data_IF_713757094170
#
_entry.id   IF_713757094170
#
_cell.length_a   1.000
_cell.length_b   1.000
_cell.length_c   1.000
_cell.angle_alpha   90.00
_cell.angle_beta   90.00
_cell.angle_gamma   90.00
#
_symmetry.space_group_name_H-M   'P 1'
#
loop_
_entity.id
_entity.type
_entity.pdbx_description
1 polymer ?
#
# COMPACT_ATOMS: atom_id res chain seq x y z
N UNK A 1 -45.73 5.79 -4.37
CA UNK A 1 -44.76 6.57 -3.29
C UNK A 1 -43.30 5.94 -3.85
N UNK A 2 -43.12 7.09 -4.38
CA UNK A 2 -41.56 6.74 -4.97
C UNK A 2 -40.33 7.94 -4.19
N UNK A 3 -39.57 7.00 -4.10
CA UNK A 3 -38.61 8.05 -3.19
C UNK A 3 -37.44 8.15 -4.50
N UNK A 4 -37.44 9.54 -4.88
CA UNK A 4 -36.38 10.55 -5.83
C UNK A 4 -35.28 10.59 -4.95
N UNK A 5 -34.32 10.86 -5.07
CA UNK A 5 -32.90 11.26 -4.70
C UNK A 5 -31.81 10.39 -4.66
N UNK A 6 -30.43 10.64 -5.91
CA UNK A 6 -29.82 10.92 -5.62
C UNK A 6 -28.54 10.72 -5.14
N UNK A 7 -27.35 10.27 -5.39
CA UNK A 7 -26.31 10.43 -4.79
C UNK A 7 -25.26 10.16 -5.97
N UNK A 8 -24.60 11.26 -6.81
CA UNK A 8 -23.77 11.57 -7.66
C UNK A 8 -22.58 11.23 -6.51
N UNK A 9 -21.62 10.63 -6.16
CA UNK A 9 -20.78 10.66 -5.49
C UNK A 9 -20.05 11.34 -6.65
N UNK A 10 -19.32 12.33 -6.43
CA UNK A 10 -17.93 13.06 -7.08
C UNK A 10 -17.01 12.23 -6.61
N UNK A 11 -16.18 11.43 -6.74
CA UNK A 11 -14.78 10.71 -6.69
C UNK A 11 -14.16 11.39 -7.05
N UNK A 12 -13.50 12.26 -5.30
CA UNK A 12 -12.64 12.71 -5.35
C UNK A 12 -11.19 12.25 -5.06
N UNK A 13 -10.81 12.67 -6.66
CA UNK A 13 -9.35 12.28 -6.85
C UNK A 13 -8.32 12.42 -5.68
N UNK A 14 -7.88 12.07 -4.86
CA UNK A 14 -7.04 12.25 -3.78
C UNK A 14 -5.68 11.98 -4.49
N UNK A 15 -4.94 13.53 -4.67
CA UNK A 15 -4.12 13.14 -5.50
C UNK A 15 -2.70 12.42 -4.90
N UNK A 16 -2.57 11.23 -5.67
CA UNK A 16 -1.42 10.35 -5.04
C UNK A 16 -0.47 10.99 -4.29
N UNK A 17 0.33 9.74 -3.49
CA UNK A 17 1.24 10.52 -2.68
C UNK A 17 2.33 11.30 -3.28
N UNK A 18 2.55 10.30 -4.71
CA UNK A 18 3.78 10.97 -5.81
C UNK A 18 3.80 12.34 -5.93
N UNK A 19 2.37 12.41 -6.12
CA UNK A 19 2.20 14.12 -6.81
C UNK A 19 2.57 15.13 -5.76
N UNK A 20 2.29 14.71 -4.38
CA UNK A 20 2.71 15.74 -3.52
C UNK A 20 3.96 15.55 -2.94
N UNK A 21 5.03 14.75 -3.46
CA UNK A 21 6.55 14.33 -2.89
C UNK A 21 6.82 15.19 -3.71
N UNK A 22 7.07 15.14 -5.58
CA UNK A 22 7.48 15.65 -6.37
C UNK A 22 7.24 16.60 -7.07
N UNK A 23 6.11 17.25 -6.24
CA UNK A 23 5.75 18.55 -7.23
C UNK A 23 5.18 18.97 -8.91
N UNK A 24 3.98 18.09 -8.90
CA UNK A 24 3.47 17.60 -10.27
C UNK A 24 3.17 18.91 -10.33
N UNK A 25 3.74 19.31 -11.40
CA UNK A 25 3.11 20.56 -12.48
C UNK A 25 1.96 19.82 -13.36
N UNK A 26 1.09 19.91 -13.69
CA UNK A 26 -0.40 19.53 -14.24
C UNK A 26 -0.16 20.64 -15.27
N UNK A 27 0.78 20.02 -16.79
CA UNK A 27 0.95 20.56 -18.13
C UNK A 27 -0.21 19.68 -18.32
N UNK A 28 -1.60 20.47 -18.63
CA UNK A 28 -1.94 20.10 -19.40
C UNK A 28 -1.64 20.63 -21.05
N UNK A 29 -1.86 19.68 -22.14
CA UNK A 29 -1.40 19.39 -23.10
C UNK A 29 -2.43 19.22 -23.80
N UNK A 30 -3.78 19.14 -24.71
CA UNK A 30 -4.26 18.82 -26.09
C UNK A 30 -4.62 19.52 -26.36
N UNK A 31 -4.83 19.98 -27.79
CA UNK A 31 -5.55 20.54 -28.91
C UNK A 31 -4.57 21.03 -30.05
N UNK A 32 -3.97 20.25 -30.50
CA UNK A 32 -4.12 20.04 -32.18
C UNK A 32 -3.94 21.65 -33.05
N UNK A 33 -3.74 22.15 -33.83
CA UNK A 33 -2.23 21.29 -35.25
C UNK A 33 -1.91 22.18 -35.73
N UNK A 34 -1.22 21.85 -36.93
CA UNK A 34 -0.92 21.81 -38.65
C UNK A 34 -1.45 23.39 -38.96
N UNK A 35 -0.39 23.72 -39.28
CA UNK A 35 -0.17 24.32 -40.74
C UNK A 35 1.48 24.28 -41.18
N UNK A 36 2.08 23.76 -42.10
CA UNK A 36 2.94 24.05 -42.76
C UNK A 36 2.53 25.11 -44.09
N UNK A 37 3.14 26.05 -44.26
CA UNK A 37 2.62 27.07 -45.40
C UNK A 37 4.22 27.76 -46.11
N UNK A 38 4.13 27.28 -47.23
CA UNK A 38 6.05 27.48 -48.00
C UNK A 38 5.28 28.79 -48.97
N UNK A 39 6.60 29.49 -49.11
CA UNK A 39 6.38 30.66 -50.77
C UNK A 39 6.22 31.60 -50.43
N UNK A 40 7.27 32.79 -50.33
CA UNK A 40 7.69 33.36 -50.73
C UNK A 40 7.72 34.43 -52.05
N UNK A 41 7.98 36.14 -51.69
CA UNK A 41 8.14 37.00 -52.37
C UNK A 41 8.29 38.00 -51.70
N UNK A 42 9.80 38.81 -51.88
CA UNK A 42 10.25 39.96 -52.22
C UNK A 42 10.35 40.95 -51.87
N UNK A 43 10.99 41.88 -51.37
CA UNK A 43 11.39 42.73 -52.07
C UNK A 43 12.81 43.84 -50.98
N UNK A 44 13.95 43.68 -50.92
CA UNK A 44 14.35 44.98 -52.26
C UNK A 44 14.61 45.83 -51.73
N UNK A 45 15.55 46.39 -50.54
CA UNK A 45 16.31 47.22 -50.10
C UNK A 45 17.96 47.18 -50.24
N UNK A 46 18.59 47.60 -50.91
CA UNK A 46 20.06 48.09 -50.98
C UNK A 46 20.59 48.22 -49.63
N UNK A 47 21.68 47.90 -49.21
CA UNK A 47 22.55 48.48 -48.20
C UNK A 47 23.90 47.68 -48.66
N UNK A 48 24.60 49.13 -48.55
CA UNK A 48 25.72 49.10 -49.44
C UNK A 48 26.91 48.14 -47.92
N UNK A 49 27.97 47.27 -48.63
CA UNK A 49 29.05 46.34 -47.98
C UNK A 49 29.21 47.54 -46.79
N UNK A 50 29.09 46.80 -45.55
CA UNK A 50 29.35 47.68 -44.51
C UNK A 50 31.18 47.10 -44.93
N UNK A 51 32.07 48.17 -45.07
CA UNK A 51 33.88 48.39 -44.75
C UNK A 51 34.04 47.16 -43.25
N UNK A 52 34.72 46.63 -43.53
CA UNK A 52 35.58 45.99 -42.34
C UNK A 52 36.60 46.80 -42.04
N UNK A 53 36.41 47.49 -40.20
CA UNK A 53 37.48 47.77 -39.79
C UNK A 53 38.49 47.14 -39.91
N UNK A 54 39.57 47.76 -40.61
CA UNK A 54 40.59 46.80 -40.62
C UNK A 54 41.96 47.03 -39.66
N UNK A 55 41.17 46.59 -38.37
CA UNK A 55 41.50 46.17 -37.29
C UNK A 55 40.55 45.50 -36.39
N UNK A 56 39.88 43.97 -36.73
CA UNK A 56 39.60 43.24 -36.19
C UNK A 56 40.69 42.31 -35.35
N UNK A 57 40.78 42.08 -34.12
CA UNK A 57 41.83 40.95 -33.27
C UNK A 57 41.62 39.68 -34.61
N UNK A 58 42.68 39.60 -35.30
CA UNK A 58 42.59 37.94 -35.78
C UNK A 58 42.60 36.80 -34.85
N UNK A 59 41.50 36.48 -35.62
CA UNK A 59 41.00 35.50 -34.39
C UNK A 59 42.20 34.08 -34.50
N UNK A 60 42.66 34.32 -33.02
CA UNK A 60 43.89 33.52 -32.98
C UNK A 60 43.52 31.83 -33.36
N UNK A 61 44.53 31.37 -34.17
CA UNK A 61 44.61 29.89 -35.06
C UNK A 61 44.47 29.21 -33.40
N UNK A 62 43.82 28.58 -33.01
CA UNK A 62 43.63 27.47 -32.44
C UNK A 62 45.05 26.87 -32.21
N UNK A 63 45.89 27.21 -30.92
CA UNK A 63 47.25 26.28 -30.53
C UNK A 63 47.01 25.15 -30.67
N UNK A 64 47.37 24.52 -30.95
CA UNK A 64 47.92 22.95 -30.42
C UNK A 64 47.57 22.39 -29.42
N UNK A 65 48.05 23.58 -27.95
CA UNK A 65 47.47 23.21 -26.84
C UNK A 65 45.95 23.29 -26.85
N UNK A 66 45.01 24.80 -27.23
CA UNK A 66 44.16 24.69 -27.19
C UNK A 66 43.11 23.89 -27.41
N UNK A 67 43.54 23.05 -28.44
CA UNK A 67 42.96 21.21 -29.07
C UNK A 67 43.22 20.43 -28.13
N UNK A 68 44.22 20.55 -27.85
CA UNK A 68 44.56 19.42 -26.51
C UNK A 68 43.94 19.55 -25.09
N UNK A 69 43.78 20.75 -25.10
CA UNK A 69 42.88 20.98 -24.16
C UNK A 69 41.51 21.09 -23.79
N UNK A 70 41.00 20.98 -25.23
CA UNK A 70 39.10 20.51 -25.33
C UNK A 70 39.31 19.29 -25.52
N UNK A 71 40.33 18.33 -26.11
CA UNK A 71 40.34 16.86 -26.06
C UNK A 71 40.40 16.09 -24.69
N UNK A 72 41.35 16.97 -23.78
CA UNK A 72 41.09 16.07 -22.92
C UNK A 72 39.84 16.60 -21.57
N UNK A 73 39.00 17.86 -22.38
CA UNK A 73 37.99 18.29 -21.25
C UNK A 73 36.94 16.90 -21.65
N UNK A 74 36.91 16.45 -22.89
CA UNK A 74 36.53 15.88 -23.92
C UNK A 74 36.05 14.64 -23.15
N UNK A 75 37.51 14.00 -22.80
CA UNK A 75 38.16 12.70 -22.13
C UNK A 75 37.47 12.77 -20.79
N UNK A 76 37.85 13.81 -20.02
CA UNK A 76 36.91 13.64 -18.46
C UNK A 76 35.72 13.81 -18.86
N UNK A 77 35.21 14.68 -19.30
CA UNK A 77 33.37 14.57 -19.37
C UNK A 77 33.19 13.16 -19.51
N UNK A 78 33.81 12.38 -20.34
CA UNK A 78 33.33 10.91 -20.77
C UNK A 78 33.56 10.07 -19.78
N UNK A 79 34.24 9.97 -18.98
CA UNK A 79 34.83 9.56 -17.78
C UNK A 79 33.72 9.63 -17.16
N UNK A 80 33.63 10.94 -16.74
CA UNK A 80 32.75 11.40 -15.64
C UNK A 80 31.14 10.49 -15.62
N UNK A 81 30.65 10.16 -16.96
CA UNK A 81 29.75 9.94 -17.39
C UNK A 81 29.75 8.60 -17.88
N UNK A 82 30.53 8.11 -18.14
CA UNK A 82 31.01 6.36 -17.37
C UNK A 82 30.71 6.35 -16.43
N UNK A 83 31.09 6.85 -15.00
CA UNK A 83 31.51 7.05 -13.41
C UNK A 83 30.11 7.10 -13.27
N UNK A 84 29.47 8.18 -13.40
CA UNK A 84 27.91 8.19 -12.93
C UNK A 84 27.18 6.97 -13.30
N UNK A 85 27.19 6.98 -14.97
CA UNK A 85 26.26 5.57 -15.30
C UNK A 85 26.59 4.06 -14.44
N UNK A 86 27.90 3.89 -13.79
CA UNK A 86 28.11 2.96 -13.46
C UNK A 86 27.64 3.41 -11.45
N UNK A 87 27.85 4.32 -11.09
CA UNK A 87 27.06 4.87 -9.94
C UNK A 87 25.21 4.39 -10.05
N UNK A 88 24.85 4.67 -10.86
CA UNK A 88 23.26 4.83 -11.11
C UNK A 88 23.15 2.87 -11.20
N UNK A 89 23.70 2.26 -11.78
CA UNK A 89 23.74 0.67 -11.86
C UNK A 89 24.00 0.30 -10.60
N UNK A 90 25.32 0.58 -9.99
CA UNK A 90 25.50 0.10 -8.61
C UNK A 90 24.19 0.43 -7.19
N UNK A 91 24.01 1.95 -7.29
CA UNK A 91 22.64 2.03 -6.50
C UNK A 91 21.65 1.48 -7.20
N UNK A 92 21.25 0.84 -8.44
CA UNK A 92 19.96 0.45 -8.81
C UNK A 92 19.84 -1.24 -8.51
N UNK A 93 21.03 -1.56 -8.34
CA UNK A 93 21.51 -2.94 -7.79
C UNK A 93 21.29 -3.06 -6.08
N UNK A 94 21.29 -2.22 -5.04
CA UNK A 94 21.23 -1.71 -4.54
C UNK A 94 20.22 -1.93 -3.48
N UNK A 95 19.16 -0.79 -4.39
CA UNK A 95 17.89 -0.76 -4.12
C UNK A 95 17.36 -1.90 -4.17
N UNK A 96 17.25 -2.55 -5.35
CA UNK A 96 16.71 -3.86 -5.80
C UNK A 96 16.49 -4.93 -4.85
N UNK A 97 17.90 -5.53 -4.76
CA UNK A 97 18.52 -6.09 -3.34
C UNK A 97 17.81 -5.91 -2.00
N UNK A 98 17.60 -4.18 -1.61
CA UNK A 98 17.45 -3.96 -0.35
C UNK A 98 15.51 -4.52 -0.53
N UNK A 99 15.06 -4.37 -1.71
CA UNK A 99 13.70 -4.10 -1.86
C UNK A 99 13.21 -5.43 -1.45
N UNK A 100 13.56 -6.61 -2.58
CA UNK A 100 13.81 -7.85 -2.05
C UNK A 100 13.99 -8.77 -0.72
N UNK A 101 14.54 -8.08 0.14
CA UNK A 101 15.51 -8.49 1.58
C UNK A 101 14.15 -8.19 2.26
N UNK A 102 13.52 -7.09 2.31
CA UNK A 102 12.41 -6.21 2.54
C UNK A 102 10.78 -7.13 2.43
N UNK A 103 10.92 -7.28 0.86
CA UNK A 103 9.56 -8.37 0.50
C UNK A 103 9.53 -9.65 1.37
N UNK A 104 11.01 -10.53 1.30
CA UNK A 104 10.62 -12.09 1.71
C UNK A 104 10.82 -11.47 3.46
N UNK A 105 11.26 -10.69 3.84
CA UNK A 105 11.31 -10.31 5.33
C UNK A 105 9.73 -10.41 5.75
N UNK A 106 8.94 -10.00 5.29
CA UNK A 106 7.55 -9.41 5.15
C UNK A 106 7.03 -10.71 5.00
N UNK A 107 6.77 -11.46 3.76
CA UNK A 107 6.20 -12.35 3.68
C UNK A 107 6.35 -13.40 4.53
N UNK A 108 7.89 -13.69 4.92
CA UNK A 108 7.84 -14.62 6.27
C UNK A 108 7.15 -14.29 7.48
N UNK A 109 7.03 -12.84 7.74
CA UNK A 109 6.16 -12.15 8.90
C UNK A 109 4.52 -12.53 8.65
N UNK A 110 4.08 -12.23 7.53
CA UNK A 110 2.69 -12.60 6.82
C UNK A 110 2.40 -13.48 7.13
N UNK A 111 3.14 -14.81 6.37
CA UNK A 111 3.23 -16.58 6.42
C UNK A 111 2.67 -16.44 7.98
N UNK A 112 3.78 -16.48 9.03
CA UNK A 112 3.84 -16.48 10.34
C UNK A 112 2.22 -16.06 10.91
N UNK A 113 1.66 -14.68 10.68
CA UNK A 113 0.79 -14.11 11.30
C UNK A 113 -0.50 -15.11 10.74
N UNK A 114 -0.41 -15.33 9.65
CA UNK A 114 -1.65 -16.21 8.92
C UNK A 114 -1.74 -17.77 9.46
N UNK A 115 -0.39 -18.05 9.85
CA UNK A 115 -0.38 -19.39 10.53
C UNK A 115 -1.31 -19.27 12.65
N UNK A 116 -0.71 -18.00 12.74
CA UNK A 116 -1.18 -17.80 14.20
C UNK A 116 -2.54 -17.55 14.13
N UNK A 117 -3.15 -17.17 13.17
CA UNK A 117 -4.59 -16.63 12.82
C UNK A 117 -5.58 -18.06 13.17
N UNK A 118 -5.06 -19.53 12.06
CA UNK A 118 -5.54 -20.13 12.20
C UNK A 118 -5.13 -21.19 12.98
N UNK A 119 -4.33 -21.12 13.88
CA UNK A 119 -4.23 -21.78 15.71
C UNK A 119 -5.58 -20.70 16.18
N UNK A 120 -5.29 -19.69 16.22
CA UNK A 120 -6.51 -18.79 17.18
C UNK A 120 -8.17 -19.42 16.96
N UNK A 121 -7.87 -19.49 15.33
CA UNK A 121 -9.55 -20.04 15.23
C UNK A 121 -9.72 -21.84 15.30
N UNK A 122 -8.57 -22.33 15.43
CA UNK A 122 -9.14 -23.75 15.87
C UNK A 122 -9.28 -23.53 17.54
N UNK A 123 -8.64 -22.83 18.45
CA UNK A 123 -8.30 -23.10 19.82
C UNK A 123 -9.94 -22.02 20.00
N UNK A 124 -10.11 -20.81 19.23
CA UNK A 124 -11.66 -20.32 19.39
C UNK A 124 -12.67 -21.48 19.20
N UNK A 125 -12.73 -22.23 18.18
CA UNK A 125 -13.72 -23.07 17.77
C UNK A 125 -13.49 -24.41 19.01
N UNK A 126 -12.66 -24.64 19.50
CA UNK A 126 -12.61 -25.51 20.79
C UNK A 126 -13.37 -25.00 21.73
N UNK A 127 -12.75 -23.86 22.79
CA UNK A 127 -13.53 -23.31 23.26
C UNK A 127 -14.84 -22.83 22.91
N UNK A 128 -15.47 -22.41 22.22
CA UNK A 128 -17.44 -22.51 21.91
C UNK A 128 -17.46 -23.73 22.12
N UNK A 129 -16.93 -24.81 21.37
CA UNK A 129 -17.71 -26.67 21.99
C UNK A 129 -17.60 -27.03 23.04
N UNK A 130 -16.71 -26.47 23.87
CA UNK A 130 -16.49 -26.81 25.87
C UNK A 130 -17.36 -26.09 26.41
N UNK A 131 -18.00 -24.58 26.18
CA UNK A 131 -18.62 -23.56 26.48
C UNK A 131 -20.20 -24.31 26.17
N UNK A 132 -20.54 -24.80 24.97
CA UNK A 132 -21.79 -25.82 24.58
C UNK A 132 -22.09 -26.89 25.21
N UNK A 133 -21.24 -27.40 25.39
CA UNK A 133 -21.02 -28.84 26.25
C UNK A 133 -21.15 -28.25 27.73
N UNK A 134 -20.63 -27.42 28.62
CA UNK A 134 -21.27 -26.45 29.60
C UNK A 134 -21.98 -26.29 29.94
N UNK A 135 -22.96 -25.63 28.89
CA UNK A 135 -24.79 -24.89 29.04
C UNK A 135 -25.56 -26.43 28.95
N UNK A 136 -25.50 -27.46 28.28
CA UNK A 136 -25.98 -28.72 28.31
C UNK A 136 -25.81 -29.41 29.33
N UNK A 137 -24.59 -29.39 30.20
CA UNK A 137 -24.66 -29.87 31.60
C UNK A 137 -25.06 -29.11 32.85
N UNK A 138 -24.84 -27.69 32.98
CA UNK A 138 -25.70 -26.63 33.48
C UNK A 138 -27.70 -26.91 33.37
N UNK A 139 -27.93 -26.91 32.19
CA UNK A 139 -29.06 -27.54 31.44
C UNK A 139 -29.84 -28.57 32.79
N UNK A 140 -28.85 -29.58 32.51
CA UNK A 140 -29.38 -30.87 33.16
C UNK A 140 -29.15 -30.98 34.87
N UNK A 141 -28.09 -30.03 35.20
CA UNK A 141 -28.04 -29.49 36.26
C UNK A 141 -29.50 -28.97 37.02
N UNK A 142 -30.18 -28.21 36.20
CA UNK A 142 -30.85 -27.14 36.19
C UNK A 142 -32.45 -27.82 36.55
N UNK A 143 -32.32 -28.99 35.60
CA UNK A 143 -33.70 -29.99 35.38
C UNK A 143 -33.76 -30.53 36.73
N UNK A 144 -32.30 -30.95 37.12
CA UNK A 144 -32.44 -31.84 38.53
C UNK A 144 -33.02 -31.49 39.87
N UNK A 145 -32.15 -29.96 39.71
CA UNK A 145 -32.78 -29.09 40.99
C UNK A 145 -34.17 -28.57 41.57
N UNK A 146 -34.69 -28.85 40.02
CA UNK A 146 -36.05 -27.99 39.88
C UNK A 146 -36.80 -29.37 40.32
N UNK A 147 -36.84 -30.83 39.86
CA UNK A 147 -37.17 -31.84 40.76
C UNK A 147 -36.89 -32.27 41.85
N UNK A 148 -36.09 -31.93 42.76
CA UNK A 148 -35.39 -31.80 44.02
C UNK A 148 -36.58 -31.62 45.51
N UNK A 149 -36.98 -30.49 45.00
CA UNK A 149 -38.38 -29.93 45.88
C UNK A 149 -39.57 -31.15 46.26
N UNK A 150 -39.88 -31.42 44.56
CA UNK A 150 -41.17 -32.52 44.52
C UNK A 150 -40.89 -33.89 45.21
N UNK A 151 -39.18 -34.60 44.56
CA UNK A 151 -38.84 -35.89 45.56
C UNK A 151 -39.18 -35.56 47.07
N UNK A 152 -38.16 -34.65 47.79
CA UNK A 152 -38.29 -34.22 49.29
C UNK A 152 -39.87 -34.17 49.57
N UNK A 153 -40.53 -33.94 49.41
CA UNK A 153 -42.11 -34.21 49.48
C UNK A 153 -42.76 -34.87 49.39
N UNK A 154 -42.20 -35.60 48.14
CA UNK A 154 -42.90 -37.16 48.11
C UNK A 154 -42.30 -37.87 49.02
N UNK A 155 -40.77 -38.05 49.72
CA UNK A 155 -40.24 -38.77 50.64
C UNK A 155 -40.52 -38.15 52.13
N UNK A 156 -41.23 -36.92 52.54
CA UNK A 156 -41.65 -36.53 53.67
C UNK A 156 -42.83 -37.52 53.93
N UNK A 157 -44.04 -37.19 52.77
CA UNK A 157 -45.05 -38.22 52.73
C UNK A 157 -45.13 -39.43 53.26
N UNK A 158 -44.10 -40.06 52.75
CA UNK A 158 -43.77 -41.44 52.48
C UNK A 158 -43.55 -42.05 54.04
N UNK A 159 -42.33 -41.43 54.71
CA UNK A 159 -41.31 -41.50 55.61
C UNK A 159 -42.81 -40.76 57.34
N UNK A 160 -43.39 -39.62 56.49
CA UNK A 160 -44.62 -39.42 57.50
C UNK A 160 -45.63 -40.85 57.84
N UNK A 161 -46.22 -41.29 56.68
CA UNK A 161 -46.93 -42.35 56.44
C UNK A 161 -46.27 -43.75 57.16
N UNK A 162 -45.15 -43.72 57.20
CA UNK A 162 -44.12 -45.00 57.72
C UNK A 162 -44.24 -44.59 59.43
N UNK A 163 -43.89 -43.76 59.99
CA UNK A 163 -43.87 -43.00 61.21
C UNK A 163 -45.54 -43.37 61.57
N UNK A 164 -46.65 -42.77 60.74
CA UNK A 164 -47.76 -42.82 61.77
C UNK A 164 -47.84 -44.88 61.63
N UNK A 165 -47.40 -45.54 60.87
CA UNK A 165 -47.61 -46.70 60.84
C UNK A 165 -47.14 -47.41 61.99
N UNK A 166 -45.79 -47.29 62.65
CA UNK A 166 -45.05 -47.22 63.46
C UNK A 166 -46.05 -47.05 65.08
N UNK A 167 -46.26 -45.86 65.10
CA UNK A 167 -47.07 -45.26 66.15
C UNK A 167 -48.15 -46.21 66.86
N UNK A 168 -48.95 -46.85 65.44
CA UNK A 168 -50.14 -47.44 65.74
C UNK A 168 -49.77 -48.83 65.78
N UNK A 169 -48.64 -49.59 66.10
CA UNK A 169 -48.28 -50.84 66.53
C UNK A 169 -47.62 -50.96 67.39
N UNK A 170 -47.29 -49.81 68.64
CA UNK A 170 -46.98 -49.49 69.74
C UNK A 170 -47.99 -49.28 70.62
#
# INVERSE_FOLDING_TARGET
>A
MEPTSETLRTEQETPGFWSRVFGGKSTEKAGAGSAAEKATAEEGKQAAPPTRPRNAPRRRSKTIFDQAEVEQRRRHKKAALMRRDRLTQAIGERVERAIDERLEASEAKLAGAAGAFEDMNLLLGAIGRNLDEQGRRAERVAEVLEGLPEQAAEEQRVLGSIAERLERQA
#
